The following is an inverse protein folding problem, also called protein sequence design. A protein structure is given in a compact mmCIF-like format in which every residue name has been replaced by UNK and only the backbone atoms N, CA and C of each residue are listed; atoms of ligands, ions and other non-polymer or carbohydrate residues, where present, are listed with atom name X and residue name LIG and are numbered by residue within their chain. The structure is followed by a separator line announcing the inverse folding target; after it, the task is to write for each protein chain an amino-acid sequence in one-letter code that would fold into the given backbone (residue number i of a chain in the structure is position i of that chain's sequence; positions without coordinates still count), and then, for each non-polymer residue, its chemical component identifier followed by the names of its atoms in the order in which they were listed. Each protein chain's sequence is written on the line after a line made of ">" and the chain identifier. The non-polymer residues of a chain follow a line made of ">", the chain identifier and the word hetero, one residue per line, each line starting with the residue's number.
data_IF_226759842126
#
_entry.id   IF_226759842126
#
_cell.length_a   1.000
_cell.length_b   1.000
_cell.length_c   1.000
_cell.angle_alpha   90.00
_cell.angle_beta   90.00
_cell.angle_gamma   90.00
#
_symmetry.space_group_name_H-M   'P 1'
#
loop_
_entity.id
_entity.type
_entity.pdbx_description
1 polymer ?
#
# COMPACT_ATOMS: atom_id res chain seq x y z
N UNK A 1 3.06 -27.03 11.99
CA UNK A 1 2.24 -26.13 12.85
C UNK A 1 1.07 -26.94 12.57
N UNK A 2 0.23 -26.35 11.82
CA UNK A 2 -1.45 -26.99 11.77
C UNK A 2 -1.50 -28.15 12.30
N UNK A 3 -0.69 -29.22 11.79
CA UNK A 3 -1.22 -30.54 12.59
C UNK A 3 -0.89 -30.38 14.06
N UNK A 4 -0.38 -29.43 14.43
CA UNK A 4 -0.20 -29.92 16.37
C UNK A 4 -1.15 -28.76 17.24
N UNK A 5 -1.51 -27.32 15.85
CA UNK A 5 -2.75 -26.57 16.76
C UNK A 5 -4.04 -27.76 17.05
N UNK A 6 -4.55 -28.14 15.48
CA UNK A 6 -5.09 -29.40 15.66
C UNK A 6 -5.47 -30.12 16.70
N UNK A 7 -4.38 -31.20 17.32
CA UNK A 7 -4.26 -31.57 18.22
C UNK A 7 -4.64 -31.15 19.63
N UNK A 8 -3.85 -29.92 19.87
CA UNK A 8 -4.57 -28.99 21.12
C UNK A 8 -5.76 -29.14 21.06
N UNK A 9 -6.08 -28.15 20.14
CA UNK A 9 -7.89 -28.06 20.16
C UNK A 9 -8.81 -29.40 20.33
N UNK A 10 -7.82 -30.51 20.18
CA UNK A 10 -9.05 -31.56 20.42
C UNK A 10 -9.12 -31.63 21.88
N UNK A 11 -7.54 -31.78 22.53
CA UNK A 11 -7.53 -32.08 23.78
C UNK A 11 -8.24 -30.98 24.84
N UNK A 12 -8.22 -29.68 24.47
CA UNK A 12 -9.18 -28.78 24.88
C UNK A 12 -10.62 -28.86 25.34
N UNK A 13 -10.83 -29.26 24.00
CA UNK A 13 -12.41 -29.47 24.18
C UNK A 13 -12.75 -30.99 24.85
N UNK A 14 -11.98 -32.17 25.11
CA UNK A 14 -11.99 -33.17 25.77
C UNK A 14 -11.62 -32.67 27.02
N UNK A 15 -10.79 -31.56 27.44
CA UNK A 15 -11.01 -31.07 28.76
C UNK A 15 -12.41 -30.63 29.22
N UNK A 16 -12.61 -29.57 28.55
CA UNK A 16 -14.11 -29.23 29.20
C UNK A 16 -15.00 -30.15 28.61
N UNK A 17 -14.86 -31.18 28.05
CA UNK A 17 -16.17 -31.96 28.33
C UNK A 17 -16.35 -33.15 29.67
N UNK A 18 -15.00 -33.36 29.75
CA UNK A 18 -14.41 -33.83 31.40
C UNK A 18 -15.07 -33.30 32.48
N UNK A 19 -15.24 -31.70 32.29
CA UNK A 19 -15.37 -30.70 33.52
C UNK A 19 -16.68 -30.80 33.57
N UNK A 20 -17.43 -31.08 31.92
CA UNK A 20 -19.34 -31.23 32.36
C UNK A 20 -19.84 -32.46 33.10
N UNK A 21 -18.92 -33.71 32.19
CA UNK A 21 -19.34 -35.20 32.87
C UNK A 21 -18.59 -35.52 34.09
N UNK A 22 -18.72 -34.55 35.41
CA UNK A 22 -18.90 -35.07 36.32
C UNK A 22 -18.06 -35.99 37.33
N UNK A 23 -19.15 -36.86 36.19
CA UNK A 23 -19.12 -38.19 36.62
C UNK A 23 -19.11 -39.42 35.71
N UNK A 24 -17.78 -39.44 35.12
CA UNK A 24 -17.43 -39.87 33.74
C UNK A 24 -17.89 -40.72 33.15
N UNK A 25 -19.54 -40.63 32.82
CA UNK A 25 -20.00 -41.44 32.21
C UNK A 25 -20.07 -41.79 30.99
N UNK A 26 -18.89 -40.69 30.66
CA UNK A 26 -18.80 -40.80 29.04
C UNK A 26 -19.79 -40.04 27.61
N UNK A 27 -21.13 -39.46 28.81
CA UNK A 27 -21.80 -38.59 28.01
C UNK A 27 -22.61 -37.73 28.71
N UNK A 28 -22.85 -36.27 28.14
CA UNK A 28 -23.48 -35.02 28.42
C UNK A 28 -25.10 -34.94 28.45
N UNK A 29 -25.93 -34.92 28.91
CA UNK A 29 -27.57 -34.91 28.72
C UNK A 29 -27.82 -34.03 27.68
N UNK A 30 -28.43 -34.07 26.72
CA UNK A 30 -29.14 -32.27 26.05
C UNK A 30 -29.04 -30.95 26.55
N UNK A 31 -29.84 -30.90 27.52
CA UNK A 31 -29.47 -29.93 28.48
C UNK A 31 -28.45 -29.41 28.71
N UNK A 32 -27.14 -30.14 29.14
CA UNK A 32 -26.13 -29.90 29.22
C UNK A 32 -25.42 -29.32 27.80
N UNK A 33 -25.53 -30.31 26.87
CA UNK A 33 -25.68 -29.08 25.26
C UNK A 33 -25.94 -27.91 25.37
N UNK A 34 -27.09 -28.25 25.05
CA UNK A 34 -27.62 -26.60 24.71
C UNK A 34 -27.11 -25.32 26.11
N UNK A 35 -26.93 -25.79 27.06
CA UNK A 35 -26.48 -24.66 27.99
C UNK A 35 -24.91 -24.38 27.45
N UNK A 36 -24.07 -25.46 26.98
CA UNK A 36 -22.57 -25.14 26.95
C UNK A 36 -23.00 -23.94 25.64
N UNK A 37 -24.02 -24.70 24.42
CA UNK A 37 -23.51 -23.98 23.15
C UNK A 37 -24.35 -22.85 23.68
N UNK A 38 -25.12 -22.81 24.48
CA UNK A 38 -25.66 -20.98 24.30
C UNK A 38 -24.37 -19.86 25.29
N UNK A 39 -23.33 -20.99 26.02
CA UNK A 39 -22.10 -20.05 26.90
C UNK A 39 -21.68 -19.69 25.66
N UNK A 40 -21.17 -20.69 24.42
CA UNK A 40 -20.41 -19.60 24.09
C UNK A 40 -20.72 -17.79 23.11
N UNK A 41 -22.06 -17.82 23.46
CA UNK A 41 -22.41 -16.72 23.20
C UNK A 41 -22.40 -16.48 21.64
N UNK A 42 -22.21 -17.63 20.58
CA UNK A 42 -22.14 -18.04 19.41
C UNK A 42 -23.17 -18.02 18.15
N UNK A 43 -24.39 -18.68 19.20
CA UNK A 43 -25.61 -19.38 19.22
C UNK A 43 -26.82 -18.75 19.67
N UNK A 44 -27.89 -18.67 19.42
CA UNK A 44 -29.20 -18.33 20.02
C UNK A 44 -29.75 -18.94 20.46
N UNK A 45 -30.66 -18.97 22.18
CA UNK A 45 -31.22 -19.72 22.36
C UNK A 45 -32.03 -20.75 21.75
N UNK A 46 -32.87 -20.68 20.90
CA UNK A 46 -33.47 -21.48 19.63
C UNK A 46 -32.43 -22.50 19.53
N UNK A 47 -31.37 -21.74 18.61
CA UNK A 47 -30.32 -22.58 17.51
C UNK A 47 -29.73 -23.07 18.76
N UNK A 48 -29.52 -22.91 19.54
CA UNK A 48 -28.67 -23.93 20.89
C UNK A 48 -29.29 -25.18 21.33
N UNK A 49 -30.96 -24.78 21.35
CA UNK A 49 -31.42 -26.17 21.45
C UNK A 49 -31.76 -26.81 20.51
N UNK A 50 -32.37 -26.84 19.22
CA UNK A 50 -32.29 -27.23 17.76
C UNK A 50 -31.31 -28.10 17.51
N UNK A 51 -29.99 -27.77 17.41
CA UNK A 51 -28.54 -28.20 17.54
C UNK A 51 -28.47 -29.70 18.93
N UNK A 52 -28.84 -29.07 19.64
CA UNK A 52 -28.51 -30.00 20.94
C UNK A 52 -29.99 -30.91 21.10
N UNK A 53 -30.99 -31.02 20.71
CA UNK A 53 -32.21 -31.76 19.96
C UNK A 53 -31.51 -32.93 18.73
N UNK A 54 -30.91 -32.18 17.92
CA UNK A 54 -30.66 -32.74 16.38
C UNK A 54 -29.58 -33.44 17.01
N UNK A 55 -28.59 -33.38 17.56
CA UNK A 55 -27.51 -34.47 18.18
C UNK A 55 -28.02 -35.57 18.98
N UNK A 56 -29.54 -35.70 19.48
CA UNK A 56 -29.80 -36.72 20.36
C UNK A 56 -30.81 -37.92 19.39
N UNK A 57 -31.31 -36.77 18.42
CA UNK A 57 -32.19 -37.35 17.86
C UNK A 57 -32.19 -38.85 16.83
N UNK A 58 -31.10 -39.77 17.63
CA UNK A 58 -30.93 -40.77 16.48
C UNK A 58 -30.79 -42.12 18.09
N UNK A 59 -31.11 -41.67 19.00
CA UNK A 59 -30.74 -42.18 20.36
C UNK A 59 -29.66 -42.15 20.63
N UNK A 60 -28.56 -41.45 20.33
CA UNK A 60 -27.30 -41.13 20.58
C UNK A 60 -27.01 -40.59 21.62
N UNK A 61 -26.43 -41.03 22.89
CA UNK A 61 -26.00 -40.01 24.02
C UNK A 61 -24.79 -39.16 23.30
N UNK A 62 -24.64 -38.01 23.69
CA UNK A 62 -23.69 -36.56 23.78
C UNK A 62 -22.42 -36.87 23.95
N UNK A 63 -21.74 -37.66 23.18
CA UNK A 63 -20.47 -38.16 23.52
C UNK A 63 -19.36 -36.98 23.07
N UNK A 64 -18.09 -37.09 23.52
CA UNK A 64 -17.00 -36.05 23.28
C UNK A 64 -17.03 -35.45 21.73
N UNK A 65 -17.25 -36.70 20.79
CA UNK A 65 -17.37 -36.62 19.29
C UNK A 65 -18.54 -35.37 18.89
N UNK A 66 -19.63 -35.91 19.22
CA UNK A 66 -20.83 -35.23 18.94
C UNK A 66 -20.92 -33.70 19.65
N UNK A 67 -20.26 -33.31 21.05
CA UNK A 67 -20.30 -32.55 21.43
C UNK A 67 -19.10 -31.71 20.58
N UNK A 68 -18.11 -32.16 20.34
CA UNK A 68 -16.82 -31.15 19.11
C UNK A 68 -17.70 -30.64 18.06
N UNK A 69 -18.49 -31.70 17.63
CA UNK A 69 -18.79 -31.65 16.38
C UNK A 69 -19.65 -30.24 16.21
N UNK A 70 -21.14 -30.27 17.59
CA UNK A 70 -21.75 -29.30 17.62
C UNK A 70 -21.14 -27.88 17.64
N UNK A 71 -19.71 -27.75 18.49
CA UNK A 71 -19.07 -26.49 18.80
C UNK A 71 -18.56 -25.89 17.48
N UNK A 72 -17.46 -27.16 16.85
CA UNK A 72 -17.19 -26.79 15.23
C UNK A 72 -18.15 -26.22 14.29
N UNK A 73 -19.25 -26.61 13.86
CA UNK A 73 -20.68 -26.16 13.10
C UNK A 73 -21.11 -24.97 13.90
N UNK A 74 -20.84 -24.76 15.19
CA UNK A 74 -21.21 -23.09 15.58
C UNK A 74 -20.20 -21.98 15.77
N UNK A 75 -18.71 -22.47 15.55
CA UNK A 75 -17.77 -21.95 15.40
C UNK A 75 -17.79 -21.11 13.81
N UNK A 76 -17.78 -22.57 13.11
CA UNK A 76 -17.99 -22.62 11.32
C UNK A 76 -19.37 -21.40 10.97
N UNK A 77 -20.26 -21.63 11.47
CA UNK A 77 -21.34 -20.64 11.25
C UNK A 77 -21.20 -19.25 11.64
N UNK A 78 -20.31 -18.71 12.73
CA UNK A 78 -20.30 -17.67 13.08
C UNK A 78 -19.14 -17.09 12.08
N UNK A 79 -17.93 -17.56 12.14
CA UNK A 79 -16.95 -17.28 11.04
C UNK A 79 -17.37 -16.69 9.59
N UNK A 80 -18.43 -17.82 8.71
CA UNK A 80 -19.12 -17.51 7.84
C UNK A 80 -19.95 -16.29 7.59
N UNK A 81 -21.08 -15.79 9.05
CA UNK A 81 -21.72 -14.88 9.09
C UNK A 81 -20.56 -13.46 9.10
N UNK A 82 -19.67 -13.67 9.81
CA UNK A 82 -18.32 -12.27 9.85
C UNK A 82 -18.15 -12.44 8.55
N UNK A 83 -17.46 -13.10 7.68
CA UNK A 83 -17.27 -13.06 6.13
C UNK A 83 -17.91 -12.15 5.22
N UNK A 84 -19.42 -13.16 5.45
CA UNK A 84 -20.55 -11.98 4.88
C UNK A 84 -21.05 -10.67 5.13
N UNK A 85 -20.18 -10.82 6.48
CA UNK A 85 -20.61 -9.24 7.03
C UNK A 85 -20.03 -7.94 6.34
N UNK A 86 -19.86 -7.80 5.37
CA UNK A 86 -19.17 -6.84 4.99
C UNK A 86 -19.48 -5.27 5.26
N UNK A 87 -19.58 -4.83 6.23
CA UNK A 87 -19.23 -3.09 6.70
C UNK A 87 -17.95 -2.89 7.24
N UNK A 88 -17.00 -1.90 6.14
CA UNK A 88 -15.83 -1.68 6.71
C UNK A 88 -15.38 -1.37 8.52
N UNK A 89 -16.79 -1.02 9.46
CA UNK A 89 -15.70 -0.66 10.48
C UNK A 89 -16.10 -2.14 11.33
N UNK A 90 -16.26 -3.54 11.30
CA UNK A 90 -16.09 -4.68 12.01
C UNK A 90 -15.22 -5.53 12.05
N UNK A 91 -13.80 -5.14 10.99
CA UNK A 91 -13.25 -5.98 10.94
C UNK A 91 -11.99 -6.26 12.49
N UNK A 92 -12.30 -5.49 13.33
CA UNK A 92 -11.41 -5.58 14.32
C UNK A 92 -11.54 -6.95 15.21
N UNK A 93 -12.80 -7.52 14.87
CA UNK A 93 -13.05 -8.39 15.71
C UNK A 93 -12.60 -9.88 15.70
N UNK A 94 -11.67 -10.00 16.81
CA UNK A 94 -11.08 -11.42 16.14
C UNK A 94 -12.55 -12.51 16.05
N UNK A 95 -11.55 -13.47 14.88
CA UNK A 95 -12.08 -14.44 14.39
C UNK A 95 -13.02 -15.93 15.60
N UNK A 96 -14.05 -15.83 15.73
CA UNK A 96 -14.39 -16.96 16.68
C UNK A 96 -13.50 -18.28 16.60
N UNK A 97 -13.15 -18.52 17.94
CA UNK A 97 -12.25 -19.76 17.46
C UNK A 97 -12.57 -20.67 18.57
N UNK A 98 -12.99 -22.31 18.79
CA UNK A 98 -12.69 -23.24 19.29
C UNK A 98 -12.36 -23.44 20.71
N UNK A 99 -11.38 -22.21 21.26
CA UNK A 99 -10.93 -22.15 22.62
C UNK A 99 -12.06 -20.89 22.78
N UNK A 100 -11.98 -19.85 21.84
CA UNK A 100 -12.99 -19.14 22.28
C UNK A 100 -14.25 -19.03 23.39
N UNK A 101 -15.05 -20.34 22.16
CA UNK A 101 -15.37 -21.03 22.47
C UNK A 101 -16.02 -21.92 23.93
N UNK A 102 -15.06 -22.72 23.84
CA UNK A 102 -14.58 -22.89 25.42
C UNK A 102 -14.53 -22.01 26.64
N UNK A 103 -13.79 -20.97 26.12
CA UNK A 103 -13.78 -20.05 27.47
C UNK A 103 -15.15 -19.88 28.06
N UNK A 104 -15.85 -19.39 27.12
CA UNK A 104 -17.44 -19.51 27.40
C UNK A 104 -17.99 -20.04 28.03
N UNK A 105 -18.04 -21.50 27.88
CA UNK A 105 -18.34 -22.66 28.63
C UNK A 105 -17.84 -23.01 29.94
N UNK A 106 -16.40 -22.53 29.82
CA UNK A 106 -15.56 -22.69 31.01
C UNK A 106 -15.60 -21.58 32.19
N UNK A 107 -16.29 -20.24 31.94
CA UNK A 107 -16.73 -19.76 32.54
C UNK A 107 -18.49 -19.58 33.12
N UNK A 108 -19.28 -20.02 32.33
CA UNK A 108 -20.14 -20.48 33.02
C UNK A 108 -20.34 -21.43 33.79
N UNK A 109 -19.54 -22.57 33.41
CA UNK A 109 -19.49 -23.99 34.48
C UNK A 109 -18.58 -23.45 36.07
N UNK A 110 -17.97 -22.52 35.73
CA UNK A 110 -17.09 -21.56 37.22
C UNK A 110 -18.28 -20.59 37.67
N UNK A 111 -19.77 -20.06 37.24
CA UNK A 111 -20.16 -19.33 38.30
C UNK A 111 -21.09 -20.58 38.39
N UNK A 112 -21.49 -21.49 37.38
CA UNK A 112 -22.66 -22.63 37.94
C UNK A 112 -22.41 -23.18 38.95
N UNK A 113 -20.63 -23.96 39.52
CA UNK A 113 -19.93 -24.51 40.64
C UNK A 113 -19.87 -23.17 41.89
N UNK A 114 -19.18 -22.19 41.71
CA UNK A 114 -19.36 -21.18 42.58
C UNK A 114 -20.60 -20.40 43.40
N UNK A 115 -21.54 -21.04 42.42
CA UNK A 115 -23.25 -20.64 43.26
C UNK A 115 -23.72 -21.60 44.00
N UNK A 116 -23.58 -22.53 43.86
CA UNK A 116 -24.02 -24.01 44.44
C UNK A 116 -23.00 -24.68 45.84
N UNK A 117 -23.56 -23.67 46.78
CA UNK A 117 -22.61 -24.34 48.23
C UNK A 117 -22.56 -25.22 48.58
N UNK A 118 -22.02 -26.47 47.72
CA UNK A 118 -21.45 -28.03 48.41
C UNK A 118 -20.01 -27.54 48.36
N UNK A 119 -19.43 -27.84 49.35
CA UNK A 119 -17.84 -28.06 49.61
C UNK A 119 -17.13 -28.53 47.98
N UNK A 120 -18.04 -29.40 47.90
CA UNK A 120 -17.56 -30.51 46.52
C UNK A 120 -17.20 -29.71 45.30
N UNK A 121 -18.48 -28.92 45.08
CA UNK A 121 -18.28 -28.04 43.91
C UNK A 121 -17.06 -26.76 44.12
N UNK A 122 -16.86 -26.44 45.19
CA UNK A 122 -15.54 -25.24 44.90
C UNK A 122 -14.20 -26.08 44.40
N UNK A 123 -13.86 -26.93 44.69
CA UNK A 123 -12.97 -28.04 43.58
C UNK A 123 -12.93 -28.05 42.06
N UNK A 124 -14.36 -27.83 41.79
CA UNK A 124 -14.94 -28.23 40.19
C UNK A 124 -14.34 -26.43 39.91
N UNK A 125 -15.10 -25.35 40.32
CA UNK A 125 -14.54 -24.56 40.39
C UNK A 125 -13.21 -23.77 40.30
N UNK A 126 -12.40 -24.23 41.04
CA UNK A 126 -11.13 -23.71 41.10
C UNK A 126 -10.34 -25.29 39.82
N UNK A 127 -11.19 -25.85 39.46
CA UNK A 127 -10.45 -26.42 38.03
C UNK A 127 -10.88 -26.24 37.02
N UNK A 128 -12.00 -25.61 36.64
CA UNK A 128 -12.53 -24.94 35.86
C UNK A 128 -12.31 -23.49 35.58
N UNK A 129 -11.19 -22.73 37.01
CA UNK A 129 -10.72 -21.40 36.61
C UNK A 129 -9.50 -21.67 36.24
N UNK A 130 -8.55 -22.82 36.72
CA UNK A 130 -7.24 -22.92 36.08
C UNK A 130 -7.40 -23.41 34.83
N UNK A 131 -8.22 -24.07 34.27
CA UNK A 131 -8.28 -24.59 32.44
C UNK A 131 -8.92 -23.14 31.91
N UNK A 132 -9.84 -22.50 32.85
CA UNK A 132 -10.18 -20.92 31.67
C UNK A 132 -8.79 -19.75 32.26
N UNK A 133 -8.08 -19.51 32.48
CA UNK A 133 -6.85 -19.20 32.41
C UNK A 133 -5.70 -19.77 31.79
N UNK A 134 -5.70 -21.07 32.17
CA UNK A 134 -4.91 -21.72 30.61
C UNK A 134 -5.25 -21.52 29.35
N UNK A 135 -6.54 -21.79 28.83
CA UNK A 135 -6.94 -21.66 27.77
C UNK A 135 -7.20 -19.96 27.40
N UNK A 136 -7.52 -19.07 28.26
CA UNK A 136 -7.31 -17.48 27.95
C UNK A 136 -6.11 -17.17 27.88
N UNK A 137 -4.71 -17.83 28.32
CA UNK A 137 -3.21 -17.28 28.14
C UNK A 137 -3.43 -17.52 26.35
N UNK A 138 -3.36 -19.21 26.21
CA UNK A 138 -3.24 -19.79 24.93
C UNK A 138 -4.10 -19.39 23.91
N UNK A 139 -5.33 -18.87 24.08
CA UNK A 139 -6.42 -17.63 23.29
C UNK A 139 -5.33 -16.64 22.70
N UNK A 140 -5.05 -15.36 24.53
CA UNK A 140 -4.26 -14.47 23.89
C UNK A 140 -3.10 -14.55 22.78
N UNK A 141 -2.02 -15.81 22.96
CA UNK A 141 -1.07 -15.85 22.21
C UNK A 141 -1.90 -16.67 20.40
N UNK A 142 -2.44 -17.17 20.43
CA UNK A 142 -2.92 -17.28 19.08
C UNK A 142 -3.81 -15.75 18.65
N UNK A 143 -4.33 -14.79 19.34
CA UNK A 143 -4.52 -13.69 18.71
C UNK A 143 -3.50 -12.71 18.41
N UNK A 144 -2.52 -12.89 19.38
CA UNK A 144 -1.19 -12.36 19.24
C UNK A 144 -0.55 -12.94 17.50
N UNK A 145 -0.57 -14.00 17.31
CA UNK A 145 -0.31 -14.90 16.20
C UNK A 145 -0.59 -14.17 15.01
N UNK A 146 -2.26 -14.48 15.34
CA UNK A 146 -3.13 -13.74 13.62
C UNK A 146 -2.78 -12.78 13.38
N UNK A 147 -2.87 -11.58 14.52
CA UNK A 147 -2.34 -10.29 14.03
C UNK A 147 -1.12 -10.07 13.51
N UNK A 148 -0.07 -10.95 14.00
CA UNK A 148 1.52 -10.49 13.56
C UNK A 148 1.30 -11.13 11.93
N UNK A 149 0.60 -12.47 11.81
CA UNK A 149 0.67 -12.38 10.47
C UNK A 149 0.05 -11.64 9.37
N UNK A 150 -1.16 -11.42 10.30
CA UNK A 150 -2.02 -10.57 9.19
C UNK A 150 -0.90 -8.93 8.49
N UNK A 151 -0.22 -8.79 9.82
CA UNK A 151 0.40 -7.62 9.58
C UNK A 151 1.60 -7.94 8.77
N UNK A 152 2.51 -8.91 9.09
CA UNK A 152 3.19 -9.42 7.97
C UNK A 152 2.95 -9.55 6.80
N UNK A 153 1.96 -10.58 6.43
CA UNK A 153 1.19 -10.23 4.94
C UNK A 153 0.52 -8.84 4.19
N UNK A 154 0.25 -7.97 5.44
CA UNK A 154 0.19 -6.29 4.78
C UNK A 154 1.86 -5.30 4.12
N UNK A 155 2.41 -6.06 5.05
CA UNK A 155 3.75 -5.66 4.92
C UNK A 155 4.70 -6.29 3.43
N UNK A 156 4.15 -7.43 3.27
CA UNK A 156 5.08 -8.21 2.09
C UNK A 156 4.04 -7.15 0.81
N UNK A 157 2.44 -7.25 1.02
CA UNK A 157 2.10 -6.49 0.10
C UNK A 157 1.70 -5.20 -0.27
N UNK A 158 3.08 -4.18 0.68
CA UNK A 158 3.07 -3.47 0.82
C UNK A 158 4.37 -3.15 0.15
N UNK A 159 5.36 -4.00 -0.07
CA UNK A 159 6.87 -4.00 -0.32
C UNK A 159 6.44 -4.78 -2.07
N UNK A 160 5.22 -5.55 -2.18
CA UNK A 160 5.25 -5.87 -3.43
C UNK A 160 4.68 -4.59 -4.59
N UNK A 161 3.74 -3.97 -3.91
CA UNK A 161 3.31 -2.86 -4.13
C UNK A 161 4.55 -1.75 -4.48
N UNK A 162 5.22 -1.72 -3.98
CA UNK A 162 6.60 -0.57 -4.02
C UNK A 162 7.44 -1.02 -4.88
N UNK A 163 7.62 -2.18 -5.44
CA UNK A 163 8.41 -2.87 -6.23
C UNK A 163 7.55 -3.00 -7.79
N UNK A 164 6.73 -2.92 -8.33
CA UNK A 164 5.71 -2.66 -9.17
C UNK A 164 6.07 -1.51 -9.27
N UNK A 165 5.53 -0.67 -8.65
CA UNK A 165 6.05 0.83 -9.08
C UNK A 165 7.33 1.58 -9.30
N UNK A 166 8.19 0.90 -8.56
CA UNK A 166 9.36 0.84 -9.19
C UNK A 166 10.02 0.63 -10.17
N UNK A 167 9.37 -0.39 -10.73
CA UNK A 167 9.51 -1.11 -11.91
C UNK A 167 8.77 -0.62 -13.25
N UNK A 168 7.69 -0.30 -12.89
CA UNK A 168 6.75 0.55 -13.68
C UNK A 168 7.59 2.01 -14.00
N UNK A 169 8.34 2.80 -12.68
CA UNK A 169 8.72 4.25 -13.04
C UNK A 169 9.82 4.14 -14.16
N UNK A 170 10.79 3.01 -13.82
CA UNK A 170 11.92 2.63 -14.16
C UNK A 170 11.51 2.66 -15.72
N UNK A 171 10.50 1.58 -16.16
CA UNK A 171 10.21 1.29 -17.34
C UNK A 171 10.41 2.13 -18.10
N UNK A 172 9.12 3.01 -17.77
CA UNK A 172 8.95 4.73 -18.58
C UNK A 172 9.48 5.56 -18.39
N UNK A 173 10.60 5.79 -17.49
CA UNK A 173 11.83 6.89 -18.07
C UNK A 173 12.29 6.11 -18.82
N UNK A 174 12.94 4.83 -18.82
CA UNK A 174 13.50 3.80 -20.17
C UNK A 174 13.47 4.49 -21.33
N UNK A 175 11.64 4.20 -21.99
CA UNK A 175 11.13 4.21 -22.85
C UNK A 175 11.10 6.13 -23.01
N UNK A 176 11.13 6.74 -22.33
CA UNK A 176 11.06 8.25 -22.60
C UNK A 176 12.68 8.65 -22.57
N UNK A 177 13.37 8.15 -22.29
CA UNK A 177 14.97 8.29 -22.74
C UNK A 177 15.54 8.17 -24.32
N UNK A 178 14.59 6.28 -24.56
CA UNK A 178 14.83 5.85 -25.35
C UNK A 178 14.46 7.12 -26.72
N UNK A 179 13.28 7.27 -26.62
CA UNK A 179 12.21 7.94 -27.73
C UNK A 179 13.15 9.38 -27.82
N UNK A 180 13.33 9.93 -26.52
CA UNK A 180 14.60 11.65 -26.77
C UNK A 180 15.91 11.48 -27.42
N UNK A 181 16.37 10.35 -26.96
CA UNK A 181 17.66 9.98 -28.08
C UNK A 181 17.24 9.65 -29.48
N UNK A 182 16.21 9.01 -29.56
CA UNK A 182 16.00 8.46 -31.12
C UNK A 182 15.49 10.40 -31.81
N UNK A 183 14.61 10.85 -31.24
CA UNK A 183 14.80 12.33 -31.84
C UNK A 183 15.63 13.44 -31.68
N UNK A 184 16.77 13.09 -30.88
CA UNK A 184 17.82 13.51 -31.20
C UNK A 184 18.94 13.55 -31.82
N UNK A 185 18.63 11.89 -32.54
CA UNK A 185 19.12 11.30 -33.91
C UNK A 185 19.01 12.11 -34.38
N UNK A 186 17.48 12.17 -34.93
CA UNK A 186 16.53 12.60 -36.36
C UNK A 186 17.38 13.72 -36.64
N UNK A 187 17.27 15.20 -35.32
CA UNK A 187 17.21 16.10 -35.45
C UNK A 187 19.02 16.53 -36.44
N UNK A 188 19.75 15.79 -35.57
CA UNK A 188 21.49 15.47 -36.28
C UNK A 188 21.68 15.10 -37.10
N UNK A 189 20.96 14.13 -37.47
CA UNK A 189 20.67 13.79 -39.47
C UNK A 189 20.54 14.63 -40.13
N UNK A 190 18.80 15.09 -39.36
CA UNK A 190 18.58 16.07 -40.17
C UNK A 190 19.52 17.30 -40.56
N UNK A 191 20.06 18.10 -39.37
CA UNK A 191 21.24 19.25 -39.91
C UNK A 191 22.16 18.32 -41.03
N UNK A 192 23.10 17.71 -40.56
CA UNK A 192 24.02 17.28 -41.49
C UNK A 192 23.26 17.26 -42.91
N UNK A 193 22.57 16.58 -43.00
CA UNK A 193 21.62 16.62 -44.23
C UNK A 193 21.37 17.95 -44.96
N UNK A 194 21.05 19.02 -43.93
CA UNK A 194 20.60 20.29 -44.41
C UNK A 194 22.02 21.30 -45.38
N UNK A 195 22.94 20.49 -44.16
CA UNK A 195 24.06 21.44 -44.24
C UNK A 195 25.17 20.82 -45.53
N UNK A 196 25.13 20.05 -45.87
CA UNK A 196 25.53 18.73 -46.88
C UNK A 196 24.87 19.53 -48.52
N UNK A 197 23.01 19.88 -48.46
CA UNK A 197 22.68 20.27 -49.53
C UNK A 197 22.90 21.75 -49.89
N UNK A 198 22.97 22.37 -48.75
CA UNK A 198 23.29 23.77 -48.67
C UNK A 198 25.31 23.91 -49.22
N UNK A 199 26.05 23.08 -48.67
CA UNK A 199 27.34 23.39 -49.12
C UNK A 199 27.59 22.83 -50.83
N UNK A 200 26.60 21.75 -51.06
CA UNK A 200 26.60 21.63 -52.62
C UNK A 200 26.20 22.90 -53.58
N UNK A 201 25.02 23.23 -52.88
CA UNK A 201 24.27 24.29 -53.87
C UNK A 201 25.10 25.82 -53.57
N UNK A 202 25.40 25.96 -52.59
CA UNK A 202 26.67 27.27 -52.65
C UNK A 202 27.95 26.59 -53.33
N UNK A 203 28.51 25.92 -53.50
CA UNK A 203 29.48 25.14 -54.87
C UNK A 203 29.14 25.50 -55.54
N UNK A 204 27.81 24.82 -55.64
CA UNK A 204 27.25 25.30 -57.40
C UNK A 204 26.89 26.83 -58.25
N UNK A 205 26.81 27.79 -56.68
CA UNK A 205 26.63 29.14 -57.09
C UNK A 205 28.15 29.75 -57.09
N UNK A 206 29.15 29.00 -56.68
CA UNK A 206 30.41 29.81 -56.99
C UNK A 206 30.83 29.15 -58.09
N UNK A 207 30.60 27.88 -58.64
CA UNK A 207 31.00 27.55 -60.16
C UNK A 207 29.94 28.62 -61.08
N UNK A 208 28.77 29.12 -61.36
CA UNK A 208 28.41 29.53 -61.83
C UNK A 208 28.68 31.37 -61.29
N UNK A 209 28.87 31.96 -60.62
CA UNK A 209 30.07 32.83 -60.49
C UNK A 209 31.63 32.69 -61.03
N UNK A 210 31.34 33.08 -62.47
CA UNK A 210 32.71 32.95 -63.10
C UNK A 210 33.00 33.91 -63.22
N UNK A 211 34.63 34.73 -63.26
CA UNK A 211 35.14 35.81 -62.84
C UNK A 211 34.92 36.67 -63.55
N UNK A 212 33.70 37.35 -63.89
CA UNK A 212 33.18 38.14 -64.72
C UNK A 212 34.06 39.37 -65.11
N UNK A 213 35.14 39.29 -66.11
CA UNK A 213 35.75 40.52 -66.54
C UNK A 213 36.71 40.73 -65.44
N UNK A 214 38.29 40.23 -66.10
CA UNK A 214 39.46 40.80 -65.56
C UNK A 214 39.36 41.87 -65.59
N UNK A 215 39.95 42.65 -64.52
CA UNK A 215 40.05 44.25 -64.89
C UNK A 215 41.64 44.20 -64.94
N UNK A 216 42.03 44.55 -66.24
CA UNK A 216 43.47 44.06 -66.04
C UNK A 216 44.12 45.30 -66.07
N UNK A 217 45.00 45.36 -65.75
CA UNK A 217 46.06 46.96 -65.13
C UNK A 217 46.05 47.90 -66.63
N UNK A 218 45.86 49.54 -65.98
CA UNK A 218 46.20 50.14 -66.89
C UNK A 218 47.69 50.17 -67.52
N UNK A 219 48.46 49.79 -67.06
CA UNK A 219 49.93 49.25 -68.08
C UNK A 219 49.63 48.48 -69.57
N UNK A 220 48.38 47.79 -69.13
CA UNK A 220 48.61 45.97 -69.73
C UNK A 220 47.42 47.20 -70.79
N UNK A 221 46.71 47.83 -70.45
CA UNK A 221 45.92 48.45 -71.51
C UNK A 221 46.56 49.68 -72.47
N UNK A 222 47.48 50.10 -72.03
CA UNK A 222 48.20 50.87 -72.55
C UNK A 222 49.45 50.47 -73.84
N UNK A 223 49.66 49.22 -73.00
CA UNK A 223 50.89 48.13 -73.68
C UNK A 223 49.90 48.15 -75.27
N UNK A 224 48.42 47.69 -74.80
CA UNK A 224 47.99 47.25 -76.31
C UNK A 224 47.76 48.20 -77.33
N UNK A 225 46.94 49.34 -77.07
CA UNK A 225 46.97 50.48 -77.26
C UNK A 225 48.23 51.11 -78.11
N UNK A 226 49.71 51.13 -77.22
CA UNK A 226 50.94 51.19 -78.43
C UNK A 226 51.03 50.34 -79.14
N UNK A 227 50.55 49.35 -79.19
CA UNK A 227 50.88 48.16 -80.18
C UNK A 227 50.00 48.35 -81.52
N UNK A 228 48.65 48.66 -81.12
CA UNK A 228 47.78 49.16 -82.13
C UNK A 228 47.98 50.30 -83.02
N UNK A 229 48.85 51.24 -82.48
CA UNK A 229 49.67 52.44 -82.77
C UNK A 229 50.70 52.31 -83.50
N UNK A 230 51.46 51.71 -83.20
CA UNK A 230 52.93 50.92 -84.00
C UNK A 230 52.18 50.50 -85.37
N UNK A 231 51.49 49.62 -84.86
CA UNK A 231 50.81 48.14 -86.32
C UNK A 231 50.30 49.94 -87.73
N UNK A 232 49.06 50.71 -86.73
CA UNK A 232 48.79 51.78 -87.55
C UNK A 232 49.79 52.74 -88.43
N UNK A 233 51.27 52.36 -88.14
CA UNK A 233 52.06 53.36 -88.33
C UNK A 233 53.01 52.35 -89.19
N UNK A 234 53.01 51.31 -89.54
CA UNK A 234 53.77 50.56 -90.49
C UNK A 234 55.17 49.69 -89.53
N UNK A 235 55.34 49.92 -88.17
CA UNK A 235 56.27 49.83 -87.47
C UNK A 235 56.19 48.33 -86.87
N UNK A 236 56.35 47.59 -87.58
CA UNK A 236 56.23 45.67 -87.32
C UNK A 236 56.77 45.45 -86.36
N UNK A 237 58.15 45.52 -86.43
CA UNK A 237 59.21 45.15 -85.34
C UNK A 237 59.16 46.03 -83.82
N UNK A 238 58.84 47.25 -84.03
CA UNK A 238 58.78 47.22 -82.52
C UNK A 238 57.05 47.55 -82.05
N UNK A 239 56.34 47.26 -82.76
CA UNK A 239 54.83 46.50 -82.57
C UNK A 239 54.88 45.25 -81.99
N UNK A 240 55.95 44.12 -82.30
CA UNK A 240 55.64 43.20 -81.80
C UNK A 240 56.75 43.04 -80.55
N UNK A 241 57.90 43.72 -80.74
CA UNK A 241 58.49 43.56 -79.19
C UNK A 241 57.60 44.06 -78.09
N UNK A 242 56.83 44.73 -78.52
CA UNK A 242 55.72 45.40 -77.16
C UNK A 242 55.02 44.58 -77.38
N UNK A 243 54.18 43.59 -77.97
CA UNK A 243 53.32 42.79 -77.72
C UNK A 243 53.40 41.72 -77.27
N UNK A 244 54.99 41.12 -77.42
CA UNK A 244 55.58 39.99 -76.62
C UNK A 244 55.37 40.82 -75.11
N UNK A 245 55.74 42.31 -74.85
CA UNK A 245 55.77 42.27 -73.47
C UNK A 245 54.35 42.37 -72.68
N UNK A 246 53.37 43.02 -73.63
CA UNK A 246 52.04 42.47 -73.15
C UNK A 246 51.32 41.44 -73.19
N UNK A 247 51.47 40.46 -73.39
CA UNK A 247 51.10 39.21 -73.77
C UNK A 247 51.93 38.52 -73.00
N UNK A 248 53.42 38.73 -71.83
CA UNK A 248 53.35 38.39 -70.83
C UNK A 248 52.81 38.91 -69.62
N UNK A 249 52.66 39.72 -69.66
CA UNK A 249 51.96 40.74 -68.77
C UNK A 249 50.81 40.49 -68.39
N UNK A 250 49.83 39.81 -69.55
CA UNK A 250 48.23 39.59 -69.43
C UNK A 250 48.54 37.92 -69.17
N UNK A 251 49.54 37.33 -69.31
CA UNK A 251 49.59 36.08 -68.89
C UNK A 251 49.84 35.86 -67.15
N UNK A 252 50.63 37.12 -66.96
CA UNK A 252 51.13 36.72 -65.72
C UNK A 252 50.05 38.08 -64.25
N UNK A 253 49.00 38.78 -65.23
CA UNK A 253 47.59 39.28 -64.63
C UNK A 253 46.73 38.45 -64.53
N UNK A 254 46.77 37.61 -65.47
CA UNK A 254 45.26 36.69 -65.73
C UNK A 254 45.57 35.91 -64.32
N UNK A 255 47.02 34.95 -64.67
CA UNK A 255 47.18 34.17 -63.45
C UNK A 255 47.34 34.38 -62.08
N UNK A 256 47.39 36.39 -61.85
CA UNK A 256 47.50 36.46 -60.24
C UNK A 256 45.84 36.58 -59.79
N UNK A 257 45.27 37.21 -60.83
CA UNK A 257 43.67 37.37 -60.99
C UNK A 257 42.56 35.94 -60.30
N UNK A 258 43.38 34.72 -61.52
CA UNK A 258 43.03 33.27 -60.83
C UNK A 258 42.99 32.85 -59.52
N UNK A 259 44.37 33.01 -59.33
CA UNK A 259 44.84 32.74 -58.01
C UNK A 259 44.16 33.75 -56.65
N UNK A 260 43.86 35.03 -57.04
CA UNK A 260 42.68 35.51 -55.94
C UNK A 260 41.50 35.29 -56.04
N UNK A 261 40.69 34.98 -56.86
CA UNK A 261 39.53 34.34 -56.99
C UNK A 261 39.40 33.13 -56.46
N UNK A 262 40.59 31.80 -56.55
CA UNK A 262 40.41 30.61 -56.31
C UNK A 262 40.62 30.47 -54.48
N UNK A 263 41.25 31.86 -54.44
CA UNK A 263 41.73 32.24 -52.44
C UNK A 263 40.62 32.60 -52.23
N UNK A 264 39.47 33.38 -52.60
CA UNK A 264 38.32 34.24 -51.94
C UNK A 264 37.42 32.86 -51.80
N UNK A 265 37.07 31.94 -53.04
CA UNK A 265 36.42 31.08 -52.96
C UNK A 265 36.89 29.83 -51.82
N UNK A 266 37.56 29.65 -51.86
CA UNK A 266 38.39 28.47 -50.36
C UNK A 266 38.33 29.33 -49.43
N UNK A 267 38.25 30.87 -49.10
CA UNK A 267 37.56 31.67 -47.92
C UNK A 267 36.31 31.66 -47.81
N UNK A 268 35.32 31.31 -48.52
CA UNK A 268 34.18 31.11 -48.42
C UNK A 268 33.45 30.20 -47.93
N UNK A 269 34.22 29.01 -48.93
CA UNK A 269 34.07 27.56 -48.23
C UNK A 269 34.73 27.52 -46.77
N UNK A 270 35.58 27.69 -46.48
CA UNK A 270 36.16 27.51 -45.31
C UNK A 270 35.23 28.57 -43.87
N UNK A 271 34.41 29.15 -44.34
CA UNK A 271 34.11 30.39 -43.63
C UNK A 271 32.21 29.71 -43.47
N UNK A 272 31.83 29.18 -44.62
CA UNK A 272 30.51 28.17 -44.41
C UNK A 272 30.56 26.65 -43.43
N UNK A 273 32.12 26.34 -44.04
CA UNK A 273 31.90 25.17 -43.15
C UNK A 273 32.13 25.26 -41.72
N UNK A 274 32.73 26.42 -41.08
CA UNK A 274 33.03 26.81 -39.44
C UNK A 274 31.76 27.40 -39.43
N UNK A 275 30.69 28.21 -39.56
CA UNK A 275 29.56 27.89 -39.41
C UNK A 275 28.77 27.05 -38.98
N UNK A 276 28.83 26.14 -40.00
CA UNK A 276 28.13 24.84 -40.22
C UNK A 276 28.36 23.88 -39.03
N UNK A 277 29.96 24.11 -38.31
CA UNK A 277 30.44 23.64 -37.46
C UNK A 277 30.13 23.98 -36.44
N UNK A 278 30.25 25.45 -35.90
CA UNK A 278 29.56 25.84 -34.90
C UNK A 278 28.18 25.90 -34.80
N UNK A 279 26.91 26.02 -35.58
CA UNK A 279 25.87 25.42 -35.38
C UNK A 279 25.85 23.84 -34.98
N UNK A 280 26.48 22.66 -35.62
CA UNK A 280 26.30 21.53 -35.19
C UNK A 280 26.67 21.27 -33.49
N UNK A 281 27.60 22.16 -33.13
CA UNK A 281 28.44 22.32 -31.65
C UNK A 281 27.44 22.53 -30.72
N UNK A 282 27.21 23.83 -31.49
CA UNK A 282 25.70 24.32 -30.47
C UNK A 282 24.53 23.59 -30.01
N UNK A 283 24.09 22.90 -31.56
CA UNK A 283 22.92 21.58 -31.27
C UNK A 283 23.16 20.56 -30.14
N UNK A 284 24.12 20.10 -30.64
CA UNK A 284 25.22 18.68 -29.12
C UNK A 284 25.56 19.32 -28.17
N UNK A 285 25.47 20.63 -27.91
CA UNK A 285 25.36 20.84 -26.38
C UNK A 285 24.27 21.27 -25.82
N UNK A 286 23.19 21.28 -26.91
CA UNK A 286 21.55 21.43 -26.47
C UNK A 286 21.11 20.01 -25.98
N UNK A 287 21.56 19.21 -26.96
CA UNK A 287 20.81 17.51 -26.86
C UNK A 287 21.94 17.38 -25.45
N UNK A 288 23.01 17.41 -25.33
CA UNK A 288 23.36 17.38 -23.86
C UNK A 288 22.98 17.55 -22.80
N UNK A 289 22.71 19.07 -22.85
CA UNK A 289 21.84 19.86 -21.91
C UNK A 289 20.29 18.94 -21.52
N UNK A 290 20.00 18.51 -22.10
CA UNK A 290 18.40 17.99 -22.59
C UNK A 290 18.85 16.38 -22.05
N UNK A 291 19.69 15.80 -22.23
CA UNK A 291 19.95 14.82 -21.64
C UNK A 291 20.30 15.06 -19.74
N UNK A 292 21.01 16.30 -19.15
CA UNK A 292 20.98 16.44 -18.61
C UNK A 292 19.43 16.50 -17.34
N UNK A 293 18.67 17.13 -17.93
CA UNK A 293 17.37 17.93 -17.74
C UNK A 293 16.69 16.44 -17.35
N UNK A 294 16.77 15.62 -18.36
CA UNK A 294 16.03 14.29 -18.12
C UNK A 294 16.15 13.05 -17.01
N UNK A 295 17.73 13.78 -16.99
CA UNK A 295 18.71 13.04 -15.67
C UNK A 295 17.96 13.42 -14.39
N UNK A 296 18.04 14.86 -14.28
CA UNK A 296 17.76 15.71 -13.36
C UNK A 296 15.91 15.01 -12.59
N UNK A 297 15.26 15.20 -13.83
CA UNK A 297 13.96 14.71 -13.51
C UNK A 297 13.48 13.67 -13.56
N UNK A 298 14.73 12.69 -13.46
CA UNK A 298 14.85 11.26 -13.30
C UNK A 298 14.61 10.97 -11.61
N UNK A 299 15.66 11.78 -11.21
CA UNK A 299 16.83 11.96 -9.86
C UNK A 299 15.19 12.35 -8.84
N UNK A 300 14.61 13.23 -9.25
CA UNK A 300 13.89 14.26 -8.80
C UNK A 300 12.33 13.55 -8.53
N UNK A 301 12.42 12.91 -9.78
CA UNK A 301 10.90 11.80 -9.59
C UNK A 301 11.20 9.96 -8.68
N UNK A 302 12.30 9.86 -8.68
CA UNK A 302 13.15 8.81 -7.81
C UNK A 302 12.70 9.19 -6.48
N UNK A 303 13.27 10.45 -6.09
CA UNK A 303 13.29 10.85 -4.91
C UNK A 303 12.08 10.78 -3.97
N UNK A 304 11.14 12.06 -4.95
CA UNK A 304 9.69 11.75 -4.40
C UNK A 304 8.93 10.46 -4.30
N UNK A 305 9.27 9.12 -5.17
CA UNK A 305 8.90 7.65 -5.13
C UNK A 305 9.35 7.20 -4.06
N UNK A 306 10.33 7.14 -3.75
CA UNK A 306 10.90 6.81 -2.54
C UNK A 306 10.75 7.32 -0.94
N UNK A 307 10.22 9.09 -1.24
CA UNK A 307 9.97 9.35 0.05
C UNK A 307 8.40 8.97 0.02
N UNK A 308 7.16 8.49 -1.08
CA UNK A 308 5.83 8.15 -1.09
C UNK A 308 6.40 6.80 -0.20
N UNK A 309 6.72 6.19 -0.55
CA UNK A 309 7.42 4.38 0.11
C UNK A 309 7.60 4.38 1.86
N UNK A 310 8.33 5.28 1.79
CA UNK A 310 8.69 5.98 3.06
C UNK A 310 7.49 6.61 3.71
N UNK A 311 6.58 7.49 3.22
CA UNK A 311 5.67 7.58 4.31
C UNK A 311 5.06 6.46 4.62
N UNK A 312 4.35 5.62 3.20
CA UNK A 312 3.42 4.60 3.12
C UNK A 312 3.86 3.97 4.68
N UNK A 313 5.41 3.18 4.39
CA UNK A 313 5.67 2.64 5.87
C UNK A 313 5.04 3.50 6.68
N UNK A 314 5.93 4.01 7.36
CA UNK A 314 5.43 4.72 8.66
C UNK A 314 3.99 4.86 8.90
N UNK A 315 3.00 5.04 7.35
CA UNK A 315 1.54 5.28 7.96
C UNK A 315 0.93 3.46 8.47
N UNK A 316 1.58 3.03 7.68
CA UNK A 316 1.40 1.27 7.87
C UNK A 316 1.89 0.92 9.60
N UNK A 317 3.22 1.20 10.01
CA UNK A 317 3.92 0.92 10.95
C UNK A 317 2.56 1.55 12.59
N UNK A 318 2.22 2.98 12.18
CA UNK A 318 1.40 3.59 12.75
C UNK A 318 0.30 3.09 12.65
N UNK A 319 0.03 2.60 12.11
CA UNK A 319 -1.61 1.82 11.95
C UNK A 319 -1.57 0.16 12.53
N UNK A 320 -0.44 -0.25 12.80
CA UNK A 320 -0.13 -1.88 13.47
C UNK A 320 0.53 -1.44 15.05
N UNK A 321 0.55 -0.22 14.70
CA UNK A 321 0.74 0.26 16.40
C UNK A 321 -0.12 0.37 17.02
N UNK A 322 -1.43 1.48 16.61
CA UNK A 322 -2.44 1.38 16.63
C UNK A 322 -3.39 0.26 16.98
N UNK A 323 -3.60 -0.74 16.03
CA UNK A 323 -4.20 -2.12 16.37
C UNK A 323 -3.51 -2.83 17.33
N UNK A 324 -2.51 -2.93 17.69
CA UNK A 324 -1.95 -3.69 18.26
C UNK A 324 -2.32 -2.90 20.18
N UNK A 325 -2.38 -1.54 20.39
CA UNK A 325 -3.27 -1.32 21.28
C UNK A 325 -4.22 -1.04 21.93
N UNK A 326 -4.76 -1.35 20.30
CA UNK A 326 -6.56 -1.63 20.32
C UNK A 326 -6.66 -2.86 20.89
N UNK A 327 -5.65 -4.00 20.73
CA UNK A 327 -5.89 -5.27 20.88
C UNK A 327 -5.51 -5.29 22.59
N UNK A 328 -4.15 -4.52 23.21
CA UNK A 328 -4.24 -4.46 23.89
C UNK A 328 -5.34 -4.13 25.32
N UNK A 329 -6.06 -3.39 24.42
CA UNK A 329 -7.35 -2.33 25.37
C UNK A 329 -8.01 -3.59 25.15
N UNK A 330 -8.57 -3.89 24.40
CA UNK A 330 -9.66 -4.76 24.36
C UNK A 330 -9.31 -6.49 24.97
N UNK A 331 -8.18 -6.85 25.57
CA UNK A 331 -7.58 -7.97 26.19
C UNK A 331 -7.97 -7.51 28.07
N UNK A 332 -7.41 -6.21 27.86
CA UNK A 332 -7.91 -5.54 29.29
C UNK A 332 -9.28 -5.21 29.95
N UNK A 333 -9.93 -4.72 28.45
CA UNK A 333 -11.13 -4.68 29.37
C UNK A 333 -12.50 -5.95 29.47
N UNK A 334 -11.71 -7.09 28.99
CA UNK A 334 -11.92 -8.56 28.80
C UNK A 334 -12.00 -8.84 30.22
N UNK A 335 -10.50 -8.58 30.53
CA UNK A 335 -9.80 -9.41 31.75
C UNK A 335 -10.98 -7.99 33.17
N UNK A 336 -10.97 -6.88 32.63
CA UNK A 336 -11.91 -5.86 33.54
C UNK A 336 -12.96 -5.97 33.78
N UNK A 337 -14.22 -6.49 32.63
CA UNK A 337 -16.01 -6.71 32.47
C UNK A 337 -15.87 -7.90 32.94
N UNK A 338 -14.93 -9.02 33.62
CA UNK A 338 -15.39 -10.18 34.29
C UNK A 338 -15.10 -9.58 35.67
N UNK A 339 -14.57 -8.62 35.85
CA UNK A 339 -13.76 -8.33 37.21
C UNK A 339 -14.93 -7.01 38.27
N UNK A 340 -16.00 -6.42 37.12
CA UNK A 340 -16.83 -5.57 37.19
C UNK A 340 -17.88 -6.45 37.58
N UNK A 341 -18.31 -7.60 36.65
CA UNK A 341 -19.53 -8.45 37.16
C UNK A 341 -19.73 -9.00 38.33
N UNK A 342 -18.45 -9.22 39.17
CA UNK A 342 -17.99 -9.77 40.37
C UNK A 342 -18.62 -8.58 41.35
N UNK A 343 -18.32 -7.44 41.37
CA UNK A 343 -18.33 -5.89 41.54
C UNK A 343 -19.86 -5.94 41.99
N UNK A 344 -20.67 -6.42 40.87
CA UNK A 344 -22.28 -5.38 40.75
C UNK A 344 -22.68 -6.61 41.42
N UNK A 345 -22.38 -7.90 41.65
CA UNK A 345 -22.84 -8.68 42.47
C UNK A 345 -22.89 -9.10 44.06
N UNK A 346 -20.95 -8.27 44.38
CA UNK A 346 -21.23 -8.01 45.57
C UNK A 346 -22.28 -7.03 46.26
N UNK A 347 -22.27 -5.75 45.70
CA UNK A 347 -23.15 -4.64 45.82
C UNK A 347 -24.36 -4.73 46.30
N UNK A 348 -24.81 -6.14 45.13
CA UNK A 348 -26.46 -6.60 44.95
C UNK A 348 -26.48 -7.42 46.05
N UNK A 349 -25.51 -8.49 46.61
CA UNK A 349 -25.85 -9.70 47.81
C UNK A 349 -26.20 -8.35 49.32
N UNK A 350 -24.69 -7.22 49.40
CA UNK A 350 -24.54 -6.03 50.65
C UNK A 350 -26.19 -5.70 50.78
N UNK A 351 -27.10 -4.87 49.70
CA UNK A 351 -28.02 -4.48 49.81
C UNK A 351 -29.07 -5.55 50.43
N UNK A 352 -29.40 -6.63 49.98
CA UNK A 352 -30.01 -8.06 50.21
C UNK A 352 -30.14 -8.39 52.28
N UNK A 353 -28.69 -8.07 52.32
CA UNK A 353 -28.37 -8.64 54.13
C UNK A 353 -28.90 -7.34 54.99
N UNK A 354 -28.65 -6.20 54.58
CA UNK A 354 -29.22 -4.78 54.80
C UNK A 354 -30.39 -4.35 55.18
N UNK A 355 -31.52 -5.03 54.16
CA UNK A 355 -32.73 -4.69 54.99
C UNK A 355 -33.30 -5.31 56.26
N UNK A 356 -34.04 -4.89 57.34
CA UNK A 356 -33.90 -5.31 58.42
C UNK A 356 -35.26 -6.10 58.10
N UNK A 357 -34.95 -7.46 58.75
CA UNK A 357 -36.23 -8.14 58.98
C UNK A 357 -36.99 -8.58 59.54
N UNK A 358 -38.58 -7.81 59.08
CA UNK A 358 -39.87 -7.43 59.51
C UNK A 358 -39.99 -8.90 60.40
N UNK A 359 -39.88 -9.35 60.89
CA UNK A 359 -40.74 -10.57 61.55
C UNK A 359 -42.26 -10.42 61.31
N UNK A 360 -42.96 -11.36 60.27
CA UNK A 360 -44.20 -11.18 59.95
C UNK A 360 -44.38 -12.77 60.92
N UNK A 361 -45.18 -12.28 62.48
CA UNK A 361 -45.36 -13.38 63.75
C UNK A 361 -46.25 -13.75 63.19
N UNK A 362 -46.86 -15.37 63.59
CA UNK A 362 -47.55 -16.25 63.39
C UNK A 362 -48.61 -15.98 64.71
N UNK A 363 -49.31 -16.16 64.50
CA UNK A 363 -51.22 -15.51 65.51
C UNK A 363 -50.98 -16.81 66.88
N UNK A 364 -51.43 -15.89 67.65
CA UNK A 364 -52.23 -16.99 68.97
C UNK A 364 -53.19 -16.21 69.49
N UNK A 365 -53.98 -16.97 69.81
CA UNK A 365 -55.82 -16.68 69.93
C UNK A 365 -55.43 -15.51 71.13
N UNK A 366 -56.31 -14.52 71.54
CA UNK A 366 -56.50 -14.09 72.95
C UNK A 366 -57.83 -13.47 72.90
N UNK A 367 -59.18 -13.52 73.35
CA UNK A 367 -60.32 -12.98 73.59
C UNK A 367 -60.49 -11.66 74.22
N UNK A 368 -61.43 -10.78 73.90
CA UNK A 368 -61.62 -9.78 74.80
C UNK A 368 -61.49 -8.49 75.30
N UNK A 369 -61.60 -6.92 74.97
CA UNK A 369 -62.49 -6.89 75.88
C UNK A 369 -62.54 -5.29 74.76
N UNK A 370 -64.25 -5.29 74.90
CA UNK A 370 -64.81 -3.57 74.54
C UNK A 370 -64.21 -2.51 75.14
N UNK A 371 -63.86 -1.21 74.87
CA UNK A 371 -64.66 -0.08 75.02
C UNK A 371 -64.23 1.07 74.40
N UNK A 372 -65.67 1.86 73.20
CA UNK A 372 -65.64 3.28 73.57
C UNK A 372 -64.79 3.56 73.01
N UNK A 373 -64.72 4.30 71.41
CA UNK A 373 -65.78 5.14 71.20
C UNK A 373 -64.89 7.09 71.75
N UNK A 374 -64.45 7.33 70.89
CA UNK A 374 -64.22 9.11 70.14
C UNK A 374 -64.39 9.36 68.85
N UNK A 375 -65.04 10.28 68.20
CA UNK A 375 -66.04 10.94 67.26
C UNK A 375 -64.50 11.99 66.53
N UNK A 376 -64.01 11.72 65.11
CA UNK A 376 -64.38 12.67 64.20
C UNK A 376 -63.76 13.54 64.53
N UNK A 377 -63.01 15.03 62.66
CA UNK A 377 -62.70 15.03 61.52
C UNK A 377 -61.73 15.14 60.73
N UNK A 378 -62.13 14.24 59.74
CA UNK A 378 -61.52 14.55 58.27
C UNK A 378 -60.80 15.84 57.95
N UNK A 379 -60.06 15.68 57.38
CA UNK A 379 -59.46 17.00 56.03
C UNK A 379 -58.26 16.40 55.17
N UNK A 380 -58.80 16.02 53.48
CA UNK A 380 -58.40 16.43 52.59
C UNK A 380 -57.53 17.27 52.35
N UNK A 381 -57.02 17.01 51.00
CA UNK A 381 -57.06 16.62 49.78
C UNK A 381 -55.25 17.33 48.79
N UNK A 382 -54.95 16.63 48.01
CA UNK A 382 -54.09 17.34 46.98
C UNK A 382 -52.93 17.77 46.96
N UNK A 383 -51.95 17.41 46.60
CA UNK A 383 -51.55 17.53 45.00
C UNK A 383 -50.23 16.79 44.91
#
# INVERSE_FOLDING_TARGET
>A
MVASDAMMETEEVEMVFNLIDAKHYGHISEAALAQALLSTSLVDEGQARTKAADAVRDGRQVDVKVFRAALEEAVEEAQRALLEGTSSSKRTAAAPSMGSACLGVLEDLRKFYGSTNRSANFKMADAAKKMHDQLSMREELRRMRDISLRQESEHQGVQEAQMMQAMEFNSAWSQNMTEFERQAREILEGAIRRHQEEFVAFQAKLREQEPHAYKFSKELIDLRTNVDRLAKQKKYDEALRIKTKADQLEKWERMKLDNEFKTMVANKELQLRQQQQTQMDALRRRIQRGREEHKEHWLMGAQRLMQSHRNMLSDLKSKQSLENQRADVAVKLDMTAGKAEVVRRKISNHFADTLPRVDCGQGRSSSHKKLTLMQIPSGAATR
#
